data_IF_403601509356
#
_entry.id   IF_403601509356
#
_cell.length_a   1.000
_cell.length_b   1.000
_cell.length_c   1.000
_cell.angle_alpha   90.00
_cell.angle_beta   90.00
_cell.angle_gamma   90.00
#
_symmetry.space_group_name_H-M   'P 1'
#
loop_
_entity.id
_entity.type
_entity.pdbx_description
1 polymer ?
#
# COMPACT_ATOMS: atom_id res chain seq x y z
N UNK A 1 -18.15 1.02 -11.15
CA UNK A 1 -17.08 -0.03 -11.66
C UNK A 1 -15.46 0.55 -11.19
N UNK A 2 -15.32 0.53 -10.07
CA UNK A 2 -13.95 0.97 -9.66
C UNK A 2 -12.67 0.63 -10.41
N UNK A 3 -12.24 1.67 -10.94
CA UNK A 3 -10.93 1.19 -11.92
C UNK A 3 -9.49 0.80 -11.35
N UNK A 4 -9.77 -0.63 -11.08
CA UNK A 4 -7.93 -1.01 -10.28
C UNK A 4 -7.29 0.00 -10.80
N UNK A 5 -6.92 0.75 -10.60
CA UNK A 5 -5.80 1.92 -11.35
C UNK A 5 -4.31 1.38 -11.28
N UNK A 6 -4.12 -0.14 -11.55
CA UNK A 6 -2.74 -1.01 -12.01
C UNK A 6 -2.04 -0.25 -10.45
N UNK A 7 -0.53 -0.76 -10.99
CA UNK A 7 0.71 -0.71 -9.80
C UNK A 7 0.76 0.62 -9.23
N UNK A 8 0.72 0.64 -7.62
CA UNK A 8 0.73 2.18 -7.11
C UNK A 8 2.35 2.16 -6.39
N UNK A 9 2.63 3.41 -6.42
CA UNK A 9 3.96 3.78 -5.49
C UNK A 9 3.46 4.30 -4.72
N UNK A 10 4.91 4.27 -3.07
CA UNK A 10 4.60 4.33 -1.87
C UNK A 10 4.07 5.70 -1.54
N UNK A 11 4.39 7.11 -2.65
CA UNK A 11 4.33 7.91 -2.85
C UNK A 11 2.90 8.57 -3.29
N UNK A 12 2.28 8.00 -4.24
CA UNK A 12 1.24 7.95 -4.59
C UNK A 12 -0.22 7.56 -3.24
N UNK A 13 0.11 6.08 -2.99
CA UNK A 13 -0.50 5.81 -1.35
C UNK A 13 -0.44 6.83 -0.70
N UNK A 14 0.60 6.91 0.13
CA UNK A 14 1.27 8.38 0.77
C UNK A 14 -0.01 9.37 0.95
N UNK A 15 0.18 9.80 -0.27
CA UNK A 15 -0.68 11.32 -0.36
C UNK A 15 -2.27 10.88 -0.33
N UNK A 16 -2.68 9.78 -1.03
CA UNK A 16 -3.82 9.17 -0.83
C UNK A 16 -4.58 9.70 0.29
N UNK A 17 -3.51 8.95 1.34
CA UNK A 17 -4.21 8.42 2.85
C UNK A 17 -3.76 9.40 3.83
N UNK A 18 -3.31 10.80 3.09
CA UNK A 18 -2.65 11.92 3.79
C UNK A 18 -1.48 11.43 5.28
N UNK A 19 -1.21 10.30 4.77
CA UNK A 19 -0.06 9.77 5.75
C UNK A 19 1.07 10.58 5.05
N UNK A 20 2.34 10.00 6.70
CA UNK A 20 3.98 10.23 5.57
C UNK A 20 4.25 8.83 4.58
N UNK A 21 5.05 9.21 4.17
CA UNK A 21 6.00 8.60 3.52
C UNK A 21 6.64 7.38 4.10
N UNK A 22 6.84 7.29 5.50
CA UNK A 22 7.58 6.17 5.91
C UNK A 22 6.65 5.83 7.30
N UNK A 23 5.70 5.97 7.46
CA UNK A 23 4.42 5.17 7.67
C UNK A 23 3.73 4.25 6.90
N UNK A 24 3.41 5.23 5.19
CA UNK A 24 2.81 3.80 4.84
C UNK A 24 3.82 3.44 4.24
N UNK A 25 5.07 3.27 3.89
CA UNK A 25 5.96 2.09 3.75
C UNK A 25 6.29 1.40 4.13
N UNK A 26 6.08 0.83 5.90
CA UNK A 26 6.04 0.35 7.01
C UNK A 26 5.39 -0.40 7.14
N UNK A 27 3.58 0.19 6.99
CA UNK A 27 2.54 -0.48 6.89
C UNK A 27 1.98 -1.18 5.81
N UNK A 28 2.45 -0.87 4.35
CA UNK A 28 2.40 -1.61 3.02
C UNK A 28 3.41 -2.69 3.30
N UNK A 29 4.54 -2.44 3.51
CA UNK A 29 5.59 -3.85 3.90
C UNK A 29 5.39 -5.00 4.51
N UNK A 30 4.09 -4.83 5.76
CA UNK A 30 3.69 -5.55 6.80
C UNK A 30 2.62 -6.24 5.99
N UNK A 31 1.85 -5.47 5.30
CA UNK A 31 0.64 -6.38 4.32
C UNK A 31 1.18 -6.92 3.30
N UNK A 32 2.50 -6.50 2.80
CA UNK A 32 3.49 -7.74 1.66
C UNK A 32 3.56 -8.83 2.67
N UNK A 33 4.37 -8.77 3.64
CA UNK A 33 4.89 -9.82 4.68
C UNK A 33 3.63 -10.58 5.06
N UNK A 34 2.47 -10.29 4.74
CA UNK A 34 1.58 -10.84 5.00
C UNK A 34 0.76 -11.53 4.05
N UNK A 35 1.49 -11.44 2.69
CA UNK A 35 0.75 -11.97 1.66
C UNK A 35 -0.36 -11.55 0.87
N UNK A 36 -0.80 -10.30 1.54
CA UNK A 36 -2.00 -9.40 1.36
C UNK A 36 -1.78 -8.04 0.06
N UNK A 37 -0.66 -7.74 -0.21
CA UNK A 37 -0.32 -7.25 -1.01
C UNK A 37 0.73 -7.61 -1.43
N UNK A 38 1.08 -7.73 -3.11
CA UNK A 38 2.04 -7.89 -4.23
C UNK A 38 3.23 -7.01 -4.37
N UNK A 39 4.36 -6.88 -3.95
CA UNK A 39 4.99 -5.72 -3.77
C UNK A 39 6.19 -6.30 -5.62
N UNK A 40 5.76 -5.04 -6.31
CA UNK A 40 6.28 -5.37 -7.85
C UNK A 40 8.11 -5.39 -7.88
N UNK A 41 8.82 -6.35 -7.87
CA UNK A 41 10.02 -5.56 -8.07
C UNK A 41 10.65 -4.75 -9.25
N UNK A 42 11.34 -3.86 -8.60
CA UNK A 42 11.37 -3.11 -10.25
C UNK A 42 12.86 -3.60 -10.90
N UNK A 43 12.02 -3.90 -11.95
CA UNK A 43 12.85 -4.06 -13.40
C UNK A 43 13.40 -2.85 -13.70
N UNK A 44 14.62 -3.03 -14.51
CA UNK A 44 15.99 -2.07 -14.14
C UNK A 44 14.96 -1.08 -14.73
N UNK A 45 15.76 0.32 -13.82
CA UNK A 45 15.19 1.74 -13.93
C UNK A 45 14.16 2.19 -12.76
N UNK A 46 13.37 1.79 -12.45
CA UNK A 46 12.64 1.81 -11.05
C UNK A 46 13.55 2.17 -9.74
N UNK A 47 13.61 3.14 -9.17
CA UNK A 47 14.04 2.92 -7.75
C UNK A 47 13.11 2.88 -6.63
N UNK A 48 11.85 2.78 -7.10
CA UNK A 48 10.86 3.40 -5.90
C UNK A 48 10.36 1.84 -5.84
N UNK A 49 9.73 1.42 -5.29
CA UNK A 49 8.63 0.11 -4.26
C UNK A 49 7.43 0.53 -5.15
N UNK A 50 6.76 -0.35 -6.19
CA UNK A 50 5.52 -0.47 -6.52
C UNK A 50 4.79 -1.59 -6.15
N UNK A 51 3.67 -1.59 -6.00
CA UNK A 51 2.51 -2.94 -5.49
C UNK A 51 1.50 -3.08 -6.66
N UNK A 52 1.25 -4.22 -6.62
CA UNK A 52 0.22 -4.56 -7.93
C UNK A 52 -0.93 -4.78 -7.38
N UNK A 53 -1.64 -3.87 -6.40
CA UNK A 53 -3.05 -3.30 -5.87
C UNK A 53 -3.51 -2.11 -6.27
N UNK A 54 -4.07 -2.08 -6.31
CA UNK A 54 -4.41 -0.43 -6.41
C UNK A 54 -4.31 0.44 -5.06
N UNK A 55 -4.46 1.66 -4.73
CA UNK A 55 -4.51 2.61 -3.93
C UNK A 55 -5.90 2.10 -3.03
N UNK A 56 -7.19 1.51 -3.58
CA UNK A 56 -8.07 1.69 -2.46
C UNK A 56 -8.04 -0.10 -1.72
N UNK A 57 -7.63 -0.99 -2.74
CA UNK A 57 -7.10 -2.00 -2.31
C UNK A 57 -6.52 -1.79 -1.19
N UNK A 58 -5.09 -1.32 -0.98
CA UNK A 58 -4.35 -1.25 -0.12
C UNK A 58 -5.54 -0.26 0.85
N UNK A 59 -5.78 0.44 0.70
CA UNK A 59 -6.36 1.09 1.67
C UNK A 59 -7.53 0.29 2.16
N UNK A 60 -8.00 -0.03 2.06
CA UNK A 60 -9.38 -1.24 3.04
C UNK A 60 -8.47 -2.54 3.32
N UNK A 61 -7.37 -3.34 2.81
CA UNK A 61 -6.35 -4.00 3.66
C UNK A 61 -5.65 -2.98 4.73
N UNK A 62 -5.20 -2.09 4.88
CA UNK A 62 -4.73 -1.31 5.89
C UNK A 62 -6.22 -1.14 6.81
N UNK A 63 -7.09 -0.87 6.44
CA UNK A 63 -8.51 -0.58 7.67
C UNK A 63 -8.59 -2.04 7.95
N UNK A 64 -8.84 -2.97 7.28
CA UNK A 64 -8.62 -4.52 7.89
C UNK A 64 -7.87 -4.41 8.78
N UNK A 65 -6.64 -4.29 8.65
CA UNK A 65 -5.65 -4.85 9.52
C UNK A 65 -5.99 -3.89 10.67
N UNK A 66 -5.47 -2.52 10.62
CA UNK A 66 -5.86 -1.93 11.97
C UNK A 66 -7.22 -1.94 13.01
N UNK A 67 -8.18 -2.14 12.22
CA UNK A 67 -9.35 -2.57 12.56
C UNK A 67 -9.22 -3.71 13.90
N UNK A 68 -8.38 -4.62 13.28
CA UNK A 68 -7.77 -5.83 14.14
C UNK A 68 -7.42 -6.10 15.01
N UNK A 69 -5.86 -4.84 14.74
CA UNK A 69 -5.18 -4.13 15.77
C UNK A 69 -5.51 -3.44 16.96
N UNK A 70 -6.56 -2.73 16.71
CA UNK A 70 -7.19 -1.81 18.02
C UNK A 70 -6.95 -0.34 17.65
N UNK A 71 -6.28 -0.28 16.43
CA UNK A 71 -6.07 1.14 16.43
C UNK A 71 -6.67 2.49 15.93
N UNK A 72 -7.63 3.02 17.02
CA UNK A 72 -8.50 3.94 16.29
C UNK A 72 -7.66 4.73 14.75
N UNK A 73 -8.04 5.35 14.23
CA UNK A 73 -7.41 6.33 13.08
C UNK A 73 -8.46 7.42 13.57
#
# INVERSE_FOLDING_TARGET
>A
MLVTEGPCSVAHIASALGLSKRVTLREITFLVDRGVVTRIVPTHGRIDPHFAAGVPEIFQEMARAYQFLGLKF
#
